data_IF_034208751854
#
_entry.id   IF_034208751854
#
_cell.length_a   1.000
_cell.length_b   1.000
_cell.length_c   1.000
_cell.angle_alpha   90.00
_cell.angle_beta   90.00
_cell.angle_gamma   90.00
#
_symmetry.space_group_name_H-M   'P 1'
#
loop_
_entity.id
_entity.type
_entity.pdbx_description
1 polymer ?
#
# COMPACT_ATOMS: atom_id res chain seq x y z
N UNK A 1 -33.12 11.52 30.19
CA UNK A 1 -32.79 10.47 29.28
C UNK A 1 -31.47 10.38 29.86
N UNK A 2 -30.67 9.29 29.90
CA UNK A 2 -29.49 8.76 30.56
C UNK A 2 -28.62 8.45 29.24
N UNK A 3 -27.67 9.39 28.48
CA UNK A 3 -26.70 9.22 27.03
C UNK A 3 -25.86 7.93 27.62
N UNK A 4 -26.68 6.76 27.05
CA UNK A 4 -25.73 5.37 26.89
C UNK A 4 -24.26 5.80 26.54
N UNK A 5 -23.61 4.54 27.49
CA UNK A 5 -21.97 4.87 27.74
C UNK A 5 -21.44 4.36 26.17
N UNK A 6 -20.32 5.45 25.97
CA UNK A 6 -19.81 5.38 25.11
C UNK A 6 -18.55 3.94 24.68
N UNK A 7 -18.68 3.28 23.65
CA UNK A 7 -18.34 1.58 23.60
C UNK A 7 -17.69 1.85 22.29
N UNK A 8 -16.45 2.34 22.08
CA UNK A 8 -15.94 2.39 21.22
C UNK A 8 -15.66 1.17 20.40
N UNK A 9 -15.89 -0.15 20.93
CA UNK A 9 -15.75 -1.84 20.57
C UNK A 9 -17.25 -1.89 19.37
N UNK A 10 -18.50 -1.11 19.89
CA UNK A 10 -19.14 -2.01 19.02
C UNK A 10 -18.98 -0.72 17.44
N UNK A 11 -18.16 0.40 17.07
CA UNK A 11 -17.91 1.06 16.20
C UNK A 11 -17.56 0.53 14.79
N UNK A 12 -16.49 -0.57 15.44
CA UNK A 12 -15.55 -0.95 14.90
C UNK A 12 -15.83 -1.86 14.05
N UNK A 13 -16.56 -2.98 13.96
CA UNK A 13 -17.08 -4.91 13.90
C UNK A 13 -17.49 -4.88 11.95
N UNK A 14 -18.26 -3.37 12.13
CA UNK A 14 -18.81 -3.53 10.32
C UNK A 14 -17.32 -2.65 9.65
N UNK A 15 -16.41 -2.03 9.96
CA UNK A 15 -15.38 -0.81 9.10
C UNK A 15 -14.93 -1.99 7.86
N UNK A 16 -14.68 -3.23 8.61
CA UNK A 16 -13.59 -3.95 7.24
C UNK A 16 -15.26 -4.24 6.18
N UNK A 17 -16.09 -4.67 6.50
CA UNK A 17 -17.28 -4.88 5.30
C UNK A 17 -17.36 -3.71 5.21
N UNK A 18 -17.85 -2.19 5.77
CA UNK A 18 -18.33 -1.08 4.74
C UNK A 18 -16.68 -0.43 4.17
N UNK A 19 -15.86 -0.89 4.47
CA UNK A 19 -14.39 -0.64 3.77
C UNK A 19 -14.26 -1.14 2.45
N UNK A 20 -14.65 -2.16 2.51
CA UNK A 20 -15.09 -3.20 1.12
C UNK A 20 -15.72 -3.08 0.48
N UNK A 21 -17.29 -2.61 1.20
CA UNK A 21 -18.51 -1.87 0.02
C UNK A 21 -18.04 -0.29 -0.26
N UNK A 22 -17.23 0.30 0.71
CA UNK A 22 -16.70 1.62 0.30
C UNK A 22 -15.81 1.21 -1.33
N UNK A 23 -14.92 0.59 -1.37
CA UNK A 23 -13.66 0.28 -2.64
C UNK A 23 -14.70 -0.23 -4.07
N UNK A 24 -16.17 -0.71 -4.00
CA UNK A 24 -17.10 -1.22 -4.92
C UNK A 24 -16.62 -2.09 -4.91
N UNK A 25 -16.41 -3.20 -3.95
CA UNK A 25 -16.73 -4.86 -3.66
C UNK A 25 -18.30 -5.41 -4.05
N UNK A 26 -18.40 -6.11 -5.38
CA UNK A 26 -19.48 -6.44 -5.28
C UNK A 26 -19.49 -8.16 -4.16
N UNK A 27 -20.72 -8.49 -4.22
CA UNK A 27 -21.22 -10.16 -3.47
C UNK A 27 -20.05 -10.93 -3.78
N UNK A 28 -19.78 -11.25 -4.92
CA UNK A 28 -19.28 -12.20 -5.75
C UNK A 28 -18.08 -12.04 -5.74
N UNK A 29 -17.10 -11.33 -4.82
CA UNK A 29 -15.47 -10.57 -5.81
C UNK A 29 -15.00 -11.54 -4.83
N UNK A 30 -13.92 -12.15 -5.45
CA UNK A 30 -12.98 -12.84 -4.86
C UNK A 30 -11.62 -11.82 -4.13
N UNK A 31 -11.77 -11.26 -2.74
CA UNK A 31 -11.01 -10.50 -2.26
C UNK A 31 -9.81 -11.34 -1.35
N UNK A 32 -8.78 -10.79 -1.86
CA UNK A 32 -7.46 -11.61 -1.79
C UNK A 32 -7.11 -10.60 -0.29
N UNK A 33 -6.80 -11.99 1.24
CA UNK A 33 -6.49 -11.70 2.09
C UNK A 33 -5.27 -11.97 2.60
N UNK A 34 -3.97 -11.15 3.43
CA UNK A 34 -3.04 -12.20 3.98
C UNK A 34 -2.95 -11.51 5.28
N UNK A 35 -2.63 -13.04 5.81
CA UNK A 35 -2.43 -12.76 7.51
C UNK A 35 -1.24 -12.95 7.45
N UNK A 36 -0.03 -11.93 8.02
CA UNK A 36 1.01 -11.74 8.78
C UNK A 36 1.10 -11.87 10.16
N UNK A 37 1.70 -12.66 10.51
CA UNK A 37 2.59 -12.77 12.00
C UNK A 37 3.81 -11.15 12.60
N UNK A 38 2.75 -10.78 12.91
CA UNK A 38 3.55 -9.20 13.06
C UNK A 38 4.23 -9.15 14.38
N UNK A 39 4.21 -10.02 14.98
CA UNK A 39 5.28 -10.14 15.98
C UNK A 39 6.42 -10.47 15.97
N UNK A 40 7.60 -9.93 16.15
CA UNK A 40 8.87 -9.71 15.48
C UNK A 40 9.48 -10.49 16.95
N UNK A 41 9.99 -12.07 16.93
CA UNK A 41 10.50 -13.21 17.41
C UNK A 41 11.97 -12.51 17.51
N UNK A 42 12.36 -11.97 18.62
CA UNK A 42 13.68 -11.33 19.51
C UNK A 42 14.39 -12.55 18.86
N UNK A 43 15.26 -12.68 17.92
CA UNK A 43 16.33 -13.96 17.33
C UNK A 43 15.41 -14.33 16.45
N UNK A 44 15.48 -14.52 14.82
CA UNK A 44 16.33 -15.20 14.32
C UNK A 44 16.18 -15.10 12.80
N UNK A 45 17.68 -14.94 12.15
CA UNK A 45 17.65 -15.21 10.69
C UNK A 45 17.37 -16.94 10.58
N UNK A 46 16.39 -16.92 9.73
CA UNK A 46 16.19 -18.01 8.93
C UNK A 46 14.74 -18.00 7.65
N UNK A 47 15.27 -18.81 7.08
CA UNK A 47 14.79 -19.51 6.17
C UNK A 47 13.41 -19.41 5.71
N UNK A 48 12.66 -19.28 4.70
CA UNK A 48 11.46 -19.45 4.42
C UNK A 48 11.35 -20.91 4.00
N UNK A 49 11.01 -21.95 5.23
CA UNK A 49 10.02 -23.18 5.16
C UNK A 49 9.84 -23.67 6.41
N UNK A 50 8.71 -24.25 6.95
CA UNK A 50 8.34 -24.94 8.25
C UNK A 50 8.46 -23.61 9.46
N UNK A 51 7.42 -23.31 9.77
CA UNK A 51 7.07 -22.68 11.08
C UNK A 51 5.36 -22.75 11.42
N UNK A 52 5.29 -24.25 11.34
CA UNK A 52 3.94 -24.79 12.15
C UNK A 52 4.54 -25.33 13.29
N UNK A 53 4.84 -23.99 14.53
CA UNK A 53 4.11 -24.96 15.69
C UNK A 53 4.71 -23.78 17.58
N UNK A 54 4.22 -23.99 17.88
CA UNK A 54 4.18 -23.53 19.63
C UNK A 54 4.60 -22.17 19.59
N UNK A 55 3.57 -21.30 19.85
CA UNK A 55 4.07 -20.27 20.83
C UNK A 55 3.69 -20.24 21.97
N UNK A 56 4.19 -19.83 23.26
CA UNK A 56 4.12 -19.57 24.50
C UNK A 56 2.45 -18.90 24.97
N UNK A 57 1.64 -19.98 25.75
CA UNK A 57 0.30 -19.24 25.88
C UNK A 57 0.45 -17.86 27.69
N UNK A 58 -0.27 -16.94 26.74
CA UNK A 58 -0.35 -16.02 28.07
C UNK A 58 -1.98 -15.62 28.82
N UNK A 59 -1.74 -15.70 29.89
CA UNK A 59 -3.52 -15.83 30.48
C UNK A 59 -3.59 -14.57 30.44
N UNK A 60 -5.05 -13.77 30.13
CA UNK A 60 -5.43 -12.67 30.15
C UNK A 60 -6.71 -12.75 30.84
N UNK A 61 -6.94 -11.82 31.79
CA UNK A 61 -8.33 -11.59 32.66
C UNK A 61 -9.34 -10.92 31.38
N UNK A 62 -10.69 -11.45 32.02
CA UNK A 62 -11.86 -11.12 31.35
C UNK A 62 -12.51 -9.69 32.22
N UNK A 63 -13.37 -8.85 31.07
CA UNK A 63 -14.07 -10.10 30.28
C UNK A 63 -14.14 -9.21 28.71
N UNK A 64 -14.26 -10.14 27.68
CA UNK A 64 -14.36 -10.57 26.62
C UNK A 64 -15.18 -11.10 25.69
N UNK A 65 -16.11 -10.13 25.29
CA UNK A 65 -17.48 -10.83 24.51
C UNK A 65 -17.16 -9.97 23.41
N UNK A 66 -17.17 -8.93 22.98
CA UNK A 66 -17.62 -7.69 21.70
C UNK A 66 -17.13 -8.30 20.68
N UNK A 67 -15.98 -8.84 20.80
CA UNK A 67 -15.54 -9.04 19.19
C UNK A 67 -16.21 -10.47 18.22
N UNK A 68 -16.50 -11.27 18.97
CA UNK A 68 -16.82 -12.43 18.39
C UNK A 68 -18.51 -12.56 17.57
N UNK A 69 -18.87 -11.84 18.10
CA UNK A 69 -20.53 -10.97 18.08
C UNK A 69 -20.56 -10.16 16.50
N UNK A 70 -19.82 -9.86 16.43
CA UNK A 70 -19.79 -8.64 15.23
C UNK A 70 -18.93 -8.47 13.68
N UNK A 71 -18.29 -9.89 13.92
CA UNK A 71 -18.07 -9.81 12.52
C UNK A 71 -18.54 -10.80 11.50
N UNK A 72 -20.19 -10.84 11.32
CA UNK A 72 -20.52 -12.01 10.84
C UNK A 72 -20.74 -12.17 9.19
N UNK A 73 -20.46 -10.69 9.26
CA UNK A 73 -20.83 -10.43 7.65
C UNK A 73 -19.64 -11.02 6.55
N UNK A 74 -18.20 -10.98 7.16
CA UNK A 74 -16.84 -11.63 6.02
C UNK A 74 -16.47 -12.95 6.45
N UNK A 75 -16.61 -14.05 5.57
CA UNK A 75 -16.60 -15.18 5.42
C UNK A 75 -15.26 -15.55 4.52
N UNK A 76 -13.99 -15.60 5.62
CA UNK A 76 -12.73 -15.48 4.88
C UNK A 76 -12.53 -17.65 4.95
N UNK A 77 -12.16 -17.79 3.34
CA UNK A 77 -11.60 -19.16 3.14
C UNK A 77 -10.74 -19.21 2.67
N UNK A 78 -9.77 -20.25 3.19
CA UNK A 78 -8.88 -20.74 3.03
C UNK A 78 -8.57 -21.41 1.00
N UNK A 79 -7.75 -21.22 0.44
CA UNK A 79 -7.67 -22.20 -1.07
C UNK A 79 -8.53 -23.11 -1.11
N UNK A 80 -8.62 -24.05 0.02
CA UNK A 80 -9.36 -24.95 0.16
C UNK A 80 -10.62 -25.28 0.45
N UNK A 81 -11.63 -24.06 0.34
CA UNK A 81 -12.55 -23.63 1.10
C UNK A 81 -12.91 -23.92 2.17
N UNK A 82 -11.68 -23.86 2.95
CA UNK A 82 -11.94 -24.19 4.61
C UNK A 82 -12.60 -22.61 5.26
N UNK A 83 -12.79 -22.69 6.00
CA UNK A 83 -13.24 -21.30 6.94
C UNK A 83 -11.46 -20.86 7.83
N UNK A 84 -11.79 -19.55 8.04
CA UNK A 84 -10.50 -18.85 8.50
C UNK A 84 -11.52 -17.80 9.78
N UNK A 85 -11.12 -18.26 10.62
CA UNK A 85 -10.93 -17.63 11.99
C UNK A 85 -10.61 -15.96 12.14
N UNK A 86 -10.24 -15.58 11.10
CA UNK A 86 -9.75 -14.06 11.03
C UNK A 86 -9.75 -13.19 12.49
N UNK A 87 -10.51 -12.94 13.21
CA UNK A 87 -10.46 -12.36 14.50
C UNK A 87 -9.75 -13.28 15.29
N UNK A 88 -9.91 -14.42 15.23
CA UNK A 88 -8.84 -15.35 16.24
C UNK A 88 -7.05 -15.62 16.07
N UNK A 89 -7.39 -15.07 14.82
CA UNK A 89 -5.48 -15.00 14.15
C UNK A 89 -5.05 -14.07 14.19
N UNK A 90 -6.04 -12.52 14.45
CA UNK A 90 -5.74 -11.26 14.93
C UNK A 90 -5.29 -11.52 16.29
N UNK A 91 -6.22 -11.79 17.10
CA UNK A 91 -5.72 -12.15 18.43
C UNK A 91 -4.48 -12.73 18.73
N UNK A 92 -4.10 -13.79 18.04
CA UNK A 92 -3.16 -14.24 18.13
C UNK A 92 -1.70 -13.95 17.15
N UNK A 93 -1.96 -12.76 17.13
CA UNK A 93 -0.56 -11.69 16.39
C UNK A 93 -0.77 -11.51 14.76
N UNK A 94 -1.30 -11.95 14.48
CA UNK A 94 -1.41 -11.81 13.23
C UNK A 94 -2.10 -10.44 12.31
N UNK A 95 -1.30 -9.82 11.63
CA UNK A 95 -2.01 -8.56 11.34
C UNK A 95 -2.95 -8.70 9.86
N UNK A 96 -4.00 -8.14 9.86
CA UNK A 96 -4.63 -8.43 8.50
C UNK A 96 -4.26 -7.55 7.39
N UNK A 97 -3.76 -8.28 6.27
CA UNK A 97 -4.20 -7.06 5.03
C UNK A 97 -4.97 -7.77 3.89
N UNK A 98 -5.48 -6.84 2.99
CA UNK A 98 -6.12 -7.05 1.79
C UNK A 98 -5.24 -6.45 0.80
N UNK A 99 -5.17 -6.98 -0.14
CA UNK A 99 -4.67 -6.43 -1.82
C UNK A 99 -6.06 -5.50 -2.18
N UNK A 100 -5.82 -4.66 -2.54
CA UNK A 100 -6.73 -3.48 -2.57
C UNK A 100 -7.32 -3.28 -4.11
N UNK A 101 -6.75 -3.60 -5.16
CA UNK A 101 -7.33 -3.92 -6.32
C UNK A 101 -7.56 -4.87 -6.86
N UNK A 102 -8.68 -4.91 -7.75
CA UNK A 102 -8.90 -6.66 -7.95
C UNK A 102 -8.38 -7.37 -8.88
N UNK A 103 -8.50 -8.77 -8.73
CA UNK A 103 -7.98 -9.61 -9.43
C UNK A 103 -8.70 -11.38 -8.97
N UNK A 104 -9.51 -11.53 -9.79
CA UNK A 104 -9.89 -13.31 -9.65
C UNK A 104 -9.08 -14.11 -8.66
N UNK A 105 -7.85 -14.44 -9.13
CA UNK A 105 -6.83 -14.97 -8.59
C UNK A 105 -5.36 -14.52 -8.70
N UNK A 106 -4.10 -14.92 -8.18
CA UNK A 106 -2.35 -14.19 -8.01
C UNK A 106 -2.21 -14.39 -9.69
N UNK A 107 -2.86 -15.14 -10.61
CA UNK A 107 -2.26 -15.41 -11.55
C UNK A 107 -2.63 -14.94 -12.63
N UNK A 108 -4.10 -14.28 -12.75
CA UNK A 108 -4.99 -13.23 -13.15
C UNK A 108 -4.87 -11.85 -13.54
N UNK A 109 -4.41 -11.04 -14.53
CA UNK A 109 -5.03 -10.06 -14.72
C UNK A 109 -5.93 -9.22 -14.19
N UNK A 110 -5.41 -7.83 -13.98
CA UNK A 110 -6.12 -6.80 -12.92
C UNK A 110 -7.05 -6.61 -14.26
N UNK A 111 -8.66 -6.92 -13.93
CA UNK A 111 -9.85 -5.90 -14.86
C UNK A 111 -9.97 -4.12 -14.72
N UNK A 112 -9.46 -3.83 -13.38
CA UNK A 112 -9.46 -1.95 -12.87
C UNK A 112 -8.99 -2.11 -11.78
N UNK A 113 -8.73 -0.75 -11.59
CA UNK A 113 -8.34 -0.15 -10.09
C UNK A 113 -9.26 0.20 -9.68
N UNK A 114 -9.23 -0.30 -8.34
CA UNK A 114 -10.17 -0.02 -7.29
C UNK A 114 -10.26 1.31 -6.66
N UNK A 115 -9.05 1.96 -6.63
CA UNK A 115 -8.53 2.80 -5.56
C UNK A 115 -6.71 3.59 -5.82
N UNK A 116 -6.61 4.59 -5.71
CA UNK A 116 -5.52 5.03 -5.68
C UNK A 116 -5.02 5.28 -4.38
N UNK A 117 -3.96 5.11 -4.04
CA UNK A 117 -3.88 5.15 -2.66
C UNK A 117 -2.22 5.48 -2.11
N UNK A 118 -2.33 6.06 -1.10
CA UNK A 118 -0.82 6.25 -0.31
C UNK A 118 -0.32 5.25 1.25
N UNK A 119 0.53 5.35 1.22
CA UNK A 119 1.07 5.10 2.86
C UNK A 119 1.67 5.93 3.62
N UNK A 120 1.32 6.77 4.80
CA UNK A 120 2.08 8.03 5.13
C UNK A 120 2.41 7.45 6.56
N UNK A 121 4.07 6.90 6.71
CA UNK A 121 4.62 6.93 8.02
C UNK A 121 5.07 7.66 8.59
N UNK A 122 4.47 8.42 9.20
CA UNK A 122 4.98 9.61 10.26
C UNK A 122 6.20 9.12 11.09
N UNK A 123 6.20 7.91 11.44
CA UNK A 123 7.14 7.67 13.00
C UNK A 123 8.47 7.85 12.36
N UNK A 124 8.97 7.33 11.09
CA UNK A 124 10.03 7.16 10.64
C UNK A 124 10.48 8.09 10.25
N UNK A 125 12.34 8.02 10.30
CA UNK A 125 13.06 9.60 10.04
C UNK A 125 14.35 8.04 9.34
N UNK A 126 14.62 8.26 8.27
CA UNK A 126 15.44 7.35 7.37
C UNK A 126 16.34 8.01 6.81
N UNK A 127 18.00 8.24 6.85
CA UNK A 127 18.89 9.14 6.23
C UNK A 127 20.08 7.86 5.65
N UNK A 128 20.55 8.03 4.65
CA UNK A 128 21.82 7.42 3.95
C UNK A 128 23.09 8.09 4.12
N UNK A 129 24.23 8.14 4.49
CA UNK A 129 25.59 8.87 4.68
C UNK A 129 26.60 8.43 4.17
N UNK A 130 27.39 8.50 2.97
CA UNK A 130 28.46 8.28 2.86
C UNK A 130 30.03 8.13 4.17
N UNK A 131 29.76 9.16 5.43
CA UNK A 131 30.78 8.58 6.31
C UNK A 131 29.74 8.83 7.88
N UNK A 132 30.64 8.19 8.56
CA UNK A 132 30.22 8.04 10.32
C UNK A 132 30.02 9.57 10.78
N UNK A 133 31.01 10.49 10.71
CA UNK A 133 30.77 11.97 10.49
C UNK A 133 29.33 12.39 10.68
N UNK A 134 29.18 12.49 8.95
CA UNK A 134 27.73 12.91 8.42
C UNK A 134 26.67 12.15 9.58
N UNK A 135 26.40 11.22 9.31
CA UNK A 135 25.77 10.39 10.15
C UNK A 135 25.23 11.09 12.04
N UNK A 136 26.78 11.53 12.80
CA UNK A 136 26.78 11.46 13.96
C UNK A 136 26.42 13.32 13.89
N UNK A 137 26.65 14.24 12.88
CA UNK A 137 25.72 15.14 12.59
C UNK A 137 24.43 15.33 12.35
N UNK A 138 23.89 13.98 11.70
CA UNK A 138 22.66 14.43 11.60
C UNK A 138 21.77 14.00 13.00
N UNK A 139 22.32 12.57 13.26
CA UNK A 139 21.83 12.28 14.72
C UNK A 139 21.81 13.49 15.48
N UNK A 140 22.96 14.25 15.62
CA UNK A 140 22.97 15.27 17.02
C UNK A 140 21.88 15.92 16.87
N UNK A 141 21.90 16.79 15.22
CA UNK A 141 20.97 18.01 15.02
C UNK A 141 19.50 17.24 15.65
N UNK A 142 19.30 16.14 14.91
CA UNK A 142 17.56 15.57 15.32
C UNK A 142 17.42 15.79 17.22
N UNK A 143 18.39 15.22 17.73
CA UNK A 143 18.46 15.34 19.27
C UNK A 143 18.51 16.82 19.73
N UNK A 144 18.96 17.75 19.33
CA UNK A 144 18.85 19.14 19.38
C UNK A 144 17.79 19.57 19.73
N UNK A 145 16.92 19.07 18.14
CA UNK A 145 15.51 19.67 17.97
C UNK A 145 14.34 19.25 18.55
N UNK A 146 13.93 20.37 19.83
CA UNK A 146 13.12 19.80 20.72
C UNK A 146 11.93 19.72 20.55
N UNK A 147 11.51 19.75 18.60
CA UNK A 147 9.91 19.21 18.51
C UNK A 147 10.35 17.75 18.17
N UNK A 148 11.42 17.25 17.58
CA UNK A 148 11.77 15.92 17.37
C UNK A 148 11.87 15.21 18.47
N UNK A 149 10.62 14.48 19.39
CA UNK A 149 10.80 13.88 20.30
C UNK A 149 10.92 12.22 19.54
N UNK A 150 12.31 11.77 19.50
CA UNK A 150 12.97 10.37 19.23
C UNK A 150 12.42 9.25 20.11
N UNK A 151 12.02 7.75 19.72
CA UNK A 151 12.39 6.72 20.95
C UNK A 151 13.31 6.05 20.62
N UNK A 152 14.06 6.02 19.63
CA UNK A 152 15.17 4.96 19.08
C UNK A 152 15.84 5.33 17.70
N UNK A 153 16.88 5.09 17.96
CA UNK A 153 17.54 4.83 16.82
C UNK A 153 18.10 3.57 16.63
N UNK A 154 18.69 3.37 15.06
CA UNK A 154 19.24 2.12 14.48
C UNK A 154 20.05 2.71 13.69
N UNK A 155 21.48 1.93 13.70
CA UNK A 155 22.43 1.96 12.17
C UNK A 155 22.99 1.19 12.02
N UNK A 156 22.70 0.92 10.69
CA UNK A 156 23.53 -0.16 9.65
C UNK A 156 24.24 0.45 8.57
N UNK A 157 24.78 -0.72 8.04
CA UNK A 157 25.60 -0.38 6.92
C UNK A 157 24.67 -1.27 5.66
N UNK A 158 24.68 -0.95 4.31
CA UNK A 158 24.50 -0.88 3.37
C UNK A 158 25.04 -2.01 2.61
N UNK A 159 25.03 -2.71 1.63
CA UNK A 159 26.38 -3.27 0.32
C UNK A 159 27.12 -2.32 -0.02
N UNK A 160 26.82 -1.20 -0.19
CA UNK A 160 27.70 -0.05 -0.76
C UNK A 160 28.79 0.38 0.05
N UNK A 161 28.75 0.06 1.77
CA UNK A 161 29.18 0.66 2.74
C UNK A 161 28.83 1.88 3.21
N UNK A 162 27.71 2.36 2.46
CA UNK A 162 26.98 3.52 3.56
C UNK A 162 26.48 3.47 4.89
N UNK A 163 26.15 4.04 5.56
CA UNK A 163 25.25 4.36 6.90
C UNK A 163 23.91 4.52 7.02
N UNK A 164 23.20 3.74 7.14
CA UNK A 164 21.90 3.83 7.06
C UNK A 164 21.41 4.30 8.90
N UNK A 165 21.13 5.24 8.56
CA UNK A 165 20.22 5.61 10.01
C UNK A 165 18.77 5.60 10.01
N UNK A 166 18.39 4.46 11.01
CA UNK A 166 16.61 5.47 11.32
C UNK A 166 16.60 5.55 12.31
N UNK A 167 15.31 6.32 12.80
CA UNK A 167 15.11 6.33 14.20
C UNK A 167 13.89 6.83 13.85
N UNK A 168 13.55 6.32 15.39
CA UNK A 168 11.43 5.98 15.23
C UNK A 168 10.92 7.19 16.33
N UNK A 169 10.23 7.80 15.98
CA UNK A 169 9.74 9.20 16.61
C UNK A 169 9.06 8.13 18.36
N UNK A 170 8.70 9.12 19.04
CA UNK A 170 7.86 9.03 20.10
C UNK A 170 6.11 9.35 19.51
N UNK A 171 5.52 8.06 20.61
CA UNK A 171 4.06 8.17 20.02
C UNK A 171 3.40 9.56 20.27
N UNK A 172 3.85 10.16 21.02
CA UNK A 172 3.31 11.48 21.32
C UNK A 172 3.91 12.54 20.31
N UNK A 173 4.85 12.44 19.44
CA UNK A 173 5.04 13.23 18.07
C UNK A 173 4.58 12.08 17.30
N UNK A 174 4.60 11.34 16.87
CA UNK A 174 3.40 10.49 15.83
C UNK A 174 2.16 10.95 15.77
N UNK A 175 1.30 10.82 17.13
CA UNK A 175 0.10 11.86 16.89
C UNK A 175 0.17 13.50 16.96
N UNK A 176 1.11 14.00 17.46
CA UNK A 176 0.93 15.32 16.78
C UNK A 176 1.59 15.42 15.45
N UNK A 177 2.13 14.97 15.03
CA UNK A 177 2.60 14.79 13.46
C UNK A 177 1.50 14.45 12.23
N UNK A 178 0.38 13.78 12.94
CA UNK A 178 -0.97 13.23 12.43
C UNK A 178 -1.80 14.18 12.02
N UNK A 179 -1.72 14.97 13.29
CA UNK A 179 -3.03 16.09 13.32
C UNK A 179 -2.40 17.07 12.53
N UNK A 180 -1.30 17.41 12.36
CA UNK A 180 -0.65 18.35 11.49
C UNK A 180 -0.45 17.66 9.83
N UNK A 181 -0.66 16.71 9.25
CA UNK A 181 -0.48 16.18 8.37
C UNK A 181 -2.10 15.87 7.48
N UNK A 182 -3.08 16.39 8.56
CA UNK A 182 -4.62 16.52 8.39
C UNK A 182 -4.73 17.82 8.12
N UNK A 183 -4.12 18.66 9.19
CA UNK A 183 -4.41 20.11 8.95
C UNK A 183 -3.92 20.61 7.48
N UNK A 184 -2.87 20.17 7.34
CA UNK A 184 -1.82 20.57 5.72
C UNK A 184 -1.97 19.78 4.87
N UNK A 185 -2.93 19.25 4.68
CA UNK A 185 -3.83 18.28 3.81
C UNK A 185 -4.79 18.39 3.44
N UNK A 186 -6.06 19.11 3.99
CA UNK A 186 -7.35 18.66 4.31
C UNK A 186 -8.07 19.45 3.23
N UNK A 187 -7.71 20.24 2.33
CA UNK A 187 -8.32 20.26 1.17
C UNK A 187 -8.32 19.27 0.13
N UNK A 188 -6.24 18.72 -0.17
CA UNK A 188 -6.14 18.11 -0.54
C UNK A 188 -6.64 16.21 -0.39
N UNK A 189 -7.44 16.15 0.32
CA UNK A 189 -8.11 14.72 0.92
C UNK A 189 -9.20 14.57 1.74
N UNK A 190 -9.91 15.65 2.23
CA UNK A 190 -11.26 16.01 2.63
C UNK A 190 -12.35 14.94 1.81
N UNK A 191 -12.03 14.89 0.67
CA UNK A 191 -13.10 13.85 -0.01
C UNK A 191 -12.88 12.43 -0.07
N UNK A 192 -11.51 11.81 0.05
CA UNK A 192 -10.67 10.79 0.61
C UNK A 192 -11.34 10.13 1.16
N UNK A 193 -11.28 8.07 0.84
CA UNK A 193 -11.55 7.39 2.05
C UNK A 193 -9.94 7.32 3.10
N UNK A 194 -10.28 7.81 4.52
CA UNK A 194 -8.89 8.03 5.45
C UNK A 194 -9.20 6.98 6.44
N UNK A 195 -7.88 5.88 6.16
CA UNK A 195 -7.75 4.76 7.63
C UNK A 195 -6.91 5.00 8.66
N UNK A 196 -6.89 5.18 9.28
CA UNK A 196 -5.77 5.75 10.56
C UNK A 196 -4.82 4.15 10.84
N UNK A 197 -3.67 4.13 10.54
CA UNK A 197 -2.79 3.33 11.33
C UNK A 197 -2.44 3.74 12.43
N UNK A 198 -1.12 2.67 12.43
CA UNK A 198 -0.27 2.87 14.03
C UNK A 198 0.68 3.86 13.91
N UNK A 199 1.09 4.21 12.75
CA UNK A 199 1.91 5.29 12.72
C UNK A 199 1.74 6.45 11.84
N UNK A 200 0.62 6.49 11.10
CA UNK A 200 -0.09 7.46 9.99
C UNK A 200 -0.94 6.94 9.37
N UNK A 201 -1.31 7.01 8.19
CA UNK A 201 -2.59 6.99 7.54
C UNK A 201 -1.97 5.89 6.30
N UNK A 202 -3.48 5.51 5.98
CA UNK A 202 -3.64 4.83 4.52
C UNK A 202 -4.81 5.77 3.91
N UNK A 203 -4.52 6.60 2.54
CA UNK A 203 -5.68 7.51 1.98
C UNK A 203 -5.84 6.55 1.26
N UNK A 204 -7.08 6.68 0.35
CA UNK A 204 -7.78 5.78 -0.73
C UNK A 204 -8.61 6.97 -1.24
N UNK A 205 -8.42 7.32 -2.76
CA UNK A 205 -8.73 8.24 -3.51
C UNK A 205 -10.36 6.59 -4.23
N UNK A 206 -10.99 6.13 -4.05
CA UNK A 206 -11.66 5.44 -5.23
C UNK A 206 -12.47 5.77 -6.05
N UNK A 207 -12.06 4.57 -6.95
CA UNK A 207 -12.24 5.22 -8.60
C UNK A 207 -13.37 4.48 -8.97
N UNK A 208 -13.89 5.29 -10.09
CA UNK A 208 -15.00 4.67 -10.91
C UNK A 208 -13.93 4.53 -12.04
N UNK A 209 -14.08 3.00 -12.56
CA UNK A 209 -13.53 2.76 -13.88
C UNK A 209 -12.20 2.71 -13.73
N UNK A 210 -11.33 2.52 -12.69
CA UNK A 210 -9.71 2.89 -12.43
C UNK A 210 -9.41 2.30 -14.09
N UNK A 211 -8.22 3.07 -14.61
CA UNK A 211 -7.27 2.31 -15.99
C UNK A 211 -6.26 1.70 -15.23
N UNK A 212 -5.76 0.75 -15.26
CA UNK A 212 -4.66 0.47 -15.21
C UNK A 212 -3.26 0.70 -15.37
N UNK A 213 -3.43 1.38 -16.95
CA UNK A 213 -2.21 1.57 -17.30
C UNK A 213 -1.80 2.87 -16.68
N UNK A 214 -2.86 3.90 -16.56
CA UNK A 214 -3.16 5.11 -15.50
C UNK A 214 -2.51 4.93 -13.76
N UNK A 215 -2.73 3.94 -13.86
CA UNK A 215 -2.23 3.36 -12.24
C UNK A 215 -0.73 3.98 -11.81
N UNK A 216 0.38 3.54 -12.47
CA UNK A 216 1.73 3.50 -11.89
C UNK A 216 1.86 5.21 -11.99
N UNK A 217 1.51 5.86 -12.89
CA UNK A 217 1.91 7.14 -13.18
C UNK A 217 1.38 7.94 -12.29
N UNK A 218 0.42 8.19 -11.62
CA UNK A 218 -0.55 8.42 -10.98
C UNK A 218 0.20 7.97 -9.56
N UNK A 219 0.35 6.71 -9.21
CA UNK A 219 0.15 6.27 -7.86
C UNK A 219 1.64 7.46 -7.50
N UNK A 220 2.75 6.85 -8.59
CA UNK A 220 3.69 7.75 -7.82
C UNK A 220 3.76 9.27 -8.08
N UNK A 221 2.80 10.19 -8.76
CA UNK A 221 2.89 11.35 -8.51
C UNK A 221 2.13 11.80 -6.64
N UNK A 222 1.57 10.99 -6.86
CA UNK A 222 0.54 10.84 -5.55
C UNK A 222 1.68 10.47 -4.10
N UNK A 223 2.66 9.74 -4.27
CA UNK A 223 3.27 9.27 -3.50
C UNK A 223 4.49 10.40 -3.35
N UNK A 224 5.11 10.89 -4.10
CA UNK A 224 5.93 11.97 -4.05
C UNK A 224 5.13 13.57 -3.97
N UNK A 225 4.24 13.59 -3.82
CA UNK A 225 3.18 14.90 -3.42
C UNK A 225 2.76 14.68 -1.77
N UNK A 226 2.37 13.57 -1.36
CA UNK A 226 2.48 13.45 0.16
C UNK A 226 3.66 13.03 0.79
N UNK A 227 4.62 12.71 0.02
CA UNK A 227 5.73 12.06 0.75
C UNK A 227 5.38 11.11 1.38
N UNK A 228 4.45 10.22 0.26
CA UNK A 228 3.91 8.60 0.68
C UNK A 228 5.57 7.48 0.55
N UNK A 229 5.46 6.14 0.95
CA UNK A 229 6.17 5.42 0.56
C UNK A 229 6.35 4.74 -0.81
N UNK A 230 7.45 5.24 -1.84
CA UNK A 230 7.45 5.57 -2.61
C UNK A 230 7.43 3.94 -3.21
N UNK A 231 7.18 3.24 -2.65
CA UNK A 231 7.08 1.63 -3.42
C UNK A 231 5.63 1.22 -3.46
N UNK A 232 4.85 2.11 -2.53
CA UNK A 232 3.30 1.69 -2.76
C UNK A 232 2.68 1.82 -4.52
N UNK A 233 3.20 1.54 -5.44
CA UNK A 233 3.53 1.71 -6.81
C UNK A 233 2.92 0.33 -7.79
N UNK A 234 2.60 -0.67 -7.33
CA UNK A 234 1.97 -2.00 -7.63
C UNK A 234 0.88 -1.96 -7.31
N UNK A 235 -0.43 -2.31 -8.40
CA UNK A 235 -1.81 -2.72 -8.42
C UNK A 235 -1.96 -3.75 -7.36
N UNK A 236 -0.98 -5.24 -6.69
CA UNK A 236 -1.43 -5.83 -6.28
C UNK A 236 -0.86 -5.45 -4.19
N UNK A 237 -0.62 -4.29 -4.17
CA UNK A 237 -0.67 -4.28 -3.25
C UNK A 237 -1.48 -4.35 -1.83
N UNK A 238 -1.25 -4.69 -0.49
CA UNK A 238 -1.75 -5.08 -0.35
C UNK A 238 -1.96 -4.21 1.06
N UNK A 239 -2.43 -3.98 1.69
CA UNK A 239 -3.09 -2.88 2.86
C UNK A 239 -3.44 -2.97 3.85
N UNK A 240 -3.11 -3.13 5.65
CA UNK A 240 -3.91 -3.20 6.45
C UNK A 240 -5.69 -2.69 6.08
N UNK A 241 -6.20 -3.65 6.92
CA UNK A 241 -7.71 -3.55 6.85
C UNK A 241 -8.52 -2.65 7.82
N UNK A 242 -9.09 -1.92 8.11
CA UNK A 242 -9.59 -1.62 9.61
C UNK A 242 -10.70 -2.77 10.12
N UNK A 243 -11.05 -2.21 11.33
CA UNK A 243 -11.69 -3.44 12.12
C UNK A 243 -10.59 -4.30 12.76
N UNK A 244 -9.47 -4.43 12.29
CA UNK A 244 -8.29 -5.45 12.77
C UNK A 244 -7.07 -4.92 13.46
N UNK A 245 -6.66 -5.16 14.76
CA UNK A 245 -5.57 -4.79 15.67
C UNK A 245 -4.11 -5.42 14.28
N UNK A 246 -3.36 -4.07 14.21
CA UNK A 246 -1.87 -4.11 14.29
C UNK A 246 -1.00 -4.31 15.20
N UNK A 247 -0.50 -5.30 15.03
CA UNK A 247 0.39 -6.63 15.79
C UNK A 247 1.67 -6.70 16.31
N UNK A 248 2.21 -5.49 15.70
CA UNK A 248 3.84 -5.95 15.49
C UNK A 248 4.43 -5.31 16.50
N UNK A 249 3.76 -4.50 17.82
CA UNK A 249 4.34 -4.87 19.19
C UNK A 249 2.72 -5.01 20.16
N UNK A 250 2.80 -6.76 20.57
CA UNK A 250 1.79 -7.25 21.12
C UNK A 250 1.29 -6.66 22.48
N UNK A 251 2.27 -5.58 23.22
CA UNK A 251 2.65 -4.65 24.65
C UNK A 251 1.73 -3.90 24.32
N UNK A 252 1.57 -3.23 22.70
CA UNK A 252 0.89 -1.78 22.42
C UNK A 252 0.13 -2.17 21.01
N UNK A 253 -1.04 -3.19 20.56
CA UNK A 253 -1.57 -3.16 19.33
C UNK A 253 -2.33 -1.91 19.77
N UNK A 254 -2.41 -1.79 18.15
CA UNK A 254 -3.72 -0.46 17.46
C UNK A 254 -4.75 -1.00 16.83
N UNK A 255 -5.70 -0.54 17.02
CA UNK A 255 -7.05 -0.65 15.91
C UNK A 255 -6.86 -0.04 15.07
N UNK A 256 -7.02 -0.66 13.82
CA UNK A 256 -6.58 -0.19 12.33
C UNK A 256 -8.34 0.61 12.17
N UNK A 257 -8.49 1.52 11.95
CA UNK A 257 -10.31 2.42 12.14
C UNK A 257 -9.78 3.37 10.91
N UNK A 258 -11.51 3.51 10.57
CA UNK A 258 -11.74 4.06 9.46
C UNK A 258 -11.64 6.01 10.18
N UNK A 259 -10.95 6.78 9.37
CA UNK A 259 -11.40 8.19 9.87
C UNK A 259 -12.00 9.02 9.22
N UNK A 260 -12.48 9.06 8.27
CA UNK A 260 -13.33 9.55 7.16
C UNK A 260 -13.68 8.57 5.79
N UNK A 261 -15.29 8.78 5.50
CA UNK A 261 -15.58 7.56 4.28
C UNK A 261 -14.81 8.41 3.16
N UNK A 262 -14.71 9.49 3.18
CA UNK A 262 -15.07 9.93 1.73
C UNK A 262 -16.16 9.82 1.16
N UNK A 263 -16.07 10.53 0.04
CA UNK A 263 -17.10 10.96 -0.91
C UNK A 263 -18.29 9.85 -1.03
N UNK A 264 -19.29 10.12 -1.96
CA UNK A 264 -19.78 9.11 -1.86
C UNK A 264 -19.67 8.57 -3.37
N UNK A 265 -19.67 9.17 -4.36
CA UNK A 265 -19.32 9.44 -5.88
C UNK A 265 -17.77 9.09 -6.10
N UNK A 266 -17.55 7.98 -6.95
CA UNK A 266 -16.23 7.88 -6.77
C UNK A 266 -15.63 8.59 -7.68
N UNK A 267 -13.63 8.63 -7.93
CA UNK A 267 -13.30 9.53 -8.51
C UNK A 267 -12.72 9.13 -10.15
N UNK A 268 -12.91 10.29 -11.06
CA UNK A 268 -12.26 9.50 -12.47
C UNK A 268 -10.55 9.62 -12.31
N UNK A 269 -9.80 9.06 -12.90
CA UNK A 269 -8.39 9.37 -12.50
C UNK A 269 -8.05 10.82 -13.25
N UNK A 270 -9.16 11.17 -14.30
CA UNK A 270 -8.51 12.48 -14.50
C UNK A 270 -8.59 13.44 -13.77
N UNK A 271 -10.10 13.89 -12.99
CA UNK A 271 -10.61 14.58 -11.74
C UNK A 271 -9.67 14.55 -10.64
N UNK A 272 -8.94 14.00 -10.30
CA UNK A 272 -7.97 13.37 -9.35
C UNK A 272 -6.65 13.72 -9.54
N UNK A 273 -6.54 13.54 -11.01
CA UNK A 273 -5.30 14.36 -11.36
C UNK A 273 -5.07 16.42 -12.02
N UNK A 274 -6.62 16.01 -12.40
CA UNK A 274 -6.61 18.00 -11.88
C UNK A 274 -7.11 18.33 -10.90
N UNK A 275 -7.67 18.11 -9.91
CA UNK A 275 -7.64 18.12 -8.37
C UNK A 275 -6.87 18.64 -7.58
N UNK A 276 -5.66 17.36 -7.61
CA UNK A 276 -4.88 17.54 -6.90
C UNK A 276 -3.29 17.83 -7.43
N UNK A 277 -3.46 18.88 -8.83
CA UNK A 277 -2.50 18.87 -9.59
C UNK A 277 -1.11 18.39 -9.70
N UNK A 278 -1.35 16.89 -10.20
CA UNK A 278 -0.42 15.98 -10.02
C UNK A 278 0.04 15.66 -11.78
N UNK A 279 1.35 15.79 -11.70
CA UNK A 279 2.14 15.54 -13.18
C UNK A 279 2.67 14.17 -13.18
N UNK A 280 1.45 13.06 -13.60
CA UNK A 280 1.71 11.79 -13.81
C UNK A 280 2.71 11.87 -15.21
N UNK A 281 3.76 10.94 -14.89
CA UNK A 281 4.85 10.51 -16.01
C UNK A 281 4.14 9.11 -16.92
N UNK A 282 3.21 9.85 -18.15
CA UNK A 282 3.20 8.74 -18.77
C UNK A 282 4.09 7.97 -19.71
N UNK A 283 4.16 6.69 -20.00
CA UNK A 283 5.04 6.27 -21.14
C UNK A 283 4.93 6.58 -22.46
N UNK A 284 5.14 7.56 -23.26
CA UNK A 284 4.84 7.79 -24.29
C UNK A 284 4.95 6.33 -25.09
N UNK A 285 4.05 6.17 -26.18
CA UNK A 285 3.48 4.92 -26.80
C UNK A 285 4.85 5.40 -27.67
N UNK A 286 5.53 4.42 -27.96
CA UNK A 286 6.52 4.12 -29.35
C UNK A 286 5.95 4.38 -30.64
N UNK A 287 6.12 5.78 -30.94
CA UNK A 287 5.64 4.99 -31.99
C UNK A 287 6.36 4.52 -33.22
N UNK A 288 5.15 3.43 -34.06
CA UNK A 288 5.55 2.62 -34.96
C UNK A 288 6.56 2.64 -35.24
N UNK A 289 7.53 1.99 -35.02
CA UNK A 289 8.87 2.21 -36.07
C UNK A 289 8.18 0.98 -37.09
N UNK A 290 7.96 1.52 -38.13
CA UNK A 290 7.16 1.44 -39.22
C UNK A 290 8.73 0.49 -39.89
N UNK A 291 8.83 -0.52 -39.68
CA UNK A 291 10.12 -1.92 -39.89
C UNK A 291 10.70 -1.16 -41.62
N UNK A 292 11.36 -0.74 -41.99
CA UNK A 292 11.72 -0.12 -42.87
C UNK A 292 12.87 -1.14 -43.44
N UNK A 293 12.47 -2.73 -42.59
CA UNK A 293 12.92 -3.71 -43.74
C UNK A 293 12.11 -4.03 -44.45
N UNK A 294 10.96 -3.81 -44.83
CA UNK A 294 10.16 -3.77 -46.23
C UNK A 294 10.14 -3.37 -47.26
N UNK A 295 11.10 -1.96 -47.23
CA UNK A 295 11.04 -1.50 -48.60
C UNK A 295 12.50 -1.57 -49.23
N UNK A 296 13.50 -1.99 -49.07
CA UNK A 296 14.30 -2.48 -49.69
C UNK A 296 14.03 -3.77 -49.99
N UNK A 297 14.04 -4.86 -49.91
CA UNK A 297 13.45 -5.98 -50.89
C UNK A 297 12.48 -5.81 -51.68
N UNK A 298 11.22 -5.00 -51.93
CA UNK A 298 10.83 -4.01 -53.60
C UNK A 298 11.49 -3.99 -54.51
N UNK A 299 12.86 -3.02 -53.68
CA UNK A 299 13.40 -2.25 -54.61
C UNK A 299 14.90 -3.18 -55.47
N UNK A 300 15.38 -4.26 -54.60
CA UNK A 300 16.24 -5.02 -54.90
C UNK A 300 14.99 -6.47 -56.29
N UNK A 301 14.23 -6.42 -56.01
CA UNK A 301 13.74 -7.48 -57.07
C UNK A 301 12.99 -6.71 -58.29
N UNK A 302 13.04 -5.34 -58.02
CA UNK A 302 12.88 -4.59 -59.35
C UNK A 302 13.94 -4.68 -60.36
N UNK A 303 15.07 -4.14 -59.50
CA UNK A 303 16.39 -4.24 -60.19
C UNK A 303 17.06 -5.79 -61.01
N UNK A 304 16.96 -7.01 -60.45
CA UNK A 304 16.98 -7.84 -61.19
C UNK A 304 15.88 -8.26 -62.39
N UNK A 305 14.97 -7.78 -62.64
CA UNK A 305 13.53 -7.80 -63.69
C UNK A 305 13.80 -7.47 -65.14
N UNK A 306 14.71 -5.88 -64.40
CA UNK A 306 15.25 -4.91 -65.36
C UNK A 306 16.91 -5.35 -66.47
N UNK A 307 17.33 -6.84 -66.03
CA UNK A 307 18.68 -6.64 -66.05
C UNK A 307 18.91 -8.22 -66.91
N UNK A 308 17.79 -8.55 -67.08
CA UNK A 308 17.35 -9.50 -68.21
C UNK A 308 16.88 -9.96 -69.50
N UNK A 309 16.46 -8.52 -69.72
CA UNK A 309 15.77 -8.24 -70.70
C UNK A 309 16.72 -7.22 -71.90
N UNK A 310 17.56 -7.05 -71.69
CA UNK A 310 18.95 -6.38 -72.17
C UNK A 310 19.89 -7.36 -72.51
N UNK A 311 19.90 -9.00 -73.08
CA UNK A 311 21.23 -9.45 -73.34
C UNK A 311 20.29 -10.58 -74.41
N UNK A 312 19.32 -10.39 -75.09
CA UNK A 312 18.48 -10.74 -76.18
C UNK A 312 17.95 -10.01 -77.50
N UNK A 313 18.64 -8.80 -77.72
CA UNK A 313 18.26 -8.51 -79.20
C UNK A 313 20.36 -7.63 -79.52
N UNK A 314 20.77 -8.19 -80.98
CA UNK A 314 21.86 -8.02 -81.46
C UNK A 314 22.35 -8.97 -81.92
N UNK A 315 22.48 -9.29 -82.94
CA UNK A 315 23.46 -10.10 -83.83
C UNK A 315 24.77 -9.27 -84.47
#
# INVERSE_FOLDING_TARGET
MAAKPYNPMKQYGDHAYQFIKKLGSQKNDRLRFLLVHDAVRRNDYYSASSAFTTFPTMRLQKPFYSLESTSSKLKLLTKRNKPVHVLKHNRNGYAVFMEINDRETKTRSFKTARAQFIDVDLNKISYKFPTKRQLHQSINNILTDPTEQISSFSISRDNKGQYRMLAQRSRRRVAALKQSFLARHEDDINDTMIVETKNGYHIYWVLKDGSLSNFVPIQKALAQKFNSDPMITNLSRAMRIPGFYHMKNPESPFMVKVKQWGRDEPFTQEELVQSLALNPVYATKKGNKVSKRRKVSKLRALRRRGRMSRAKVGR
#
